data_IF_867623303711
#
_entry.id   IF_867623303711
#
_cell.length_a   1.000
_cell.length_b   1.000
_cell.length_c   1.000
_cell.angle_alpha   90.00
_cell.angle_beta   90.00
_cell.angle_gamma   90.00
#
_symmetry.space_group_name_H-M   'P 1'
#
loop_
_entity.id
_entity.type
_entity.pdbx_description
1 polymer ?
#
# COMPACT_ATOMS: atom_id res chain seq x y z
N UNK A 1 16.61 1.03 11.20
CA UNK A 1 17.38 1.83 12.46
C UNK A 1 17.97 3.08 11.54
N UNK A 2 18.51 3.22 10.49
CA UNK A 2 19.16 4.28 9.70
C UNK A 2 17.58 5.52 9.60
N UNK A 3 18.21 6.61 10.04
CA UNK A 3 17.21 7.56 9.36
C UNK A 3 17.33 7.77 8.03
N UNK A 4 18.29 7.86 7.42
CA UNK A 4 18.48 8.15 5.87
C UNK A 4 17.63 6.85 5.43
N UNK A 5 17.83 5.44 5.72
CA UNK A 5 16.62 4.66 5.43
C UNK A 5 15.23 5.01 5.62
N UNK A 6 15.02 5.65 6.62
CA UNK A 6 13.23 6.21 6.33
C UNK A 6 13.04 7.08 5.81
N UNK A 7 13.96 8.18 5.11
CA UNK A 7 13.04 9.31 3.95
C UNK A 7 13.41 8.57 2.97
N UNK A 8 14.11 7.98 2.49
CA UNK A 8 14.68 6.99 1.39
C UNK A 8 13.18 6.26 1.17
N UNK A 9 12.17 5.36 1.84
CA UNK A 9 11.22 4.72 1.57
C UNK A 9 10.18 5.53 2.17
N UNK A 10 10.48 6.64 2.91
CA UNK A 10 9.27 7.62 2.26
C UNK A 10 8.97 8.26 1.09
N UNK A 11 10.31 8.81 0.45
CA UNK A 11 10.71 9.10 -0.86
C UNK A 11 9.67 7.99 -2.34
N UNK A 12 10.29 6.93 -2.15
CA UNK A 12 10.21 5.83 -2.69
C UNK A 12 8.25 5.56 -2.53
N UNK A 13 8.03 5.75 -1.68
CA UNK A 13 6.60 5.22 -1.13
C UNK A 13 6.12 6.26 -1.59
N UNK A 14 6.19 7.95 -1.57
CA UNK A 14 5.35 8.69 -2.44
C UNK A 14 5.45 8.79 -4.03
N UNK A 15 6.69 8.59 -4.24
CA UNK A 15 6.61 8.45 -6.38
C UNK A 15 5.92 7.41 -6.29
N UNK A 16 6.20 5.78 -6.22
CA UNK A 16 5.13 4.80 -5.93
C UNK A 16 3.37 5.96 -5.89
N UNK A 17 3.15 6.56 -5.13
CA UNK A 17 2.14 6.90 -4.78
C UNK A 17 1.07 8.25 -5.93
N UNK A 18 3.04 9.25 -6.48
CA UNK A 18 2.47 9.59 -7.93
C UNK A 18 2.08 9.11 -8.84
N UNK A 19 2.95 7.86 -9.03
CA UNK A 19 2.72 6.55 -10.62
C UNK A 19 0.56 6.14 -10.31
N UNK A 20 0.63 5.86 -8.76
CA UNK A 20 -0.82 5.65 -8.68
C UNK A 20 -2.00 6.60 -8.89
N UNK A 21 -1.56 7.72 -8.78
CA UNK A 21 -2.84 8.91 -9.20
C UNK A 21 -2.69 9.01 -10.79
N UNK A 22 -1.33 8.80 -11.57
CA UNK A 22 -1.65 8.95 -13.08
C UNK A 22 -1.88 7.66 -13.59
N UNK A 23 -2.09 6.05 -13.05
CA UNK A 23 -2.03 5.18 -13.76
C UNK A 23 -3.84 4.50 -13.47
N UNK A 24 -3.87 4.66 -11.65
CA UNK A 24 -4.95 3.58 -11.38
C UNK A 24 -5.97 4.69 -10.53
N UNK A 25 -6.22 5.51 -10.15
CA UNK A 25 -6.77 7.37 -9.54
C UNK A 25 -8.01 7.74 -10.76
N UNK A 26 -9.09 7.12 -10.56
CA UNK A 26 -10.20 7.68 -11.45
C UNK A 26 -11.37 8.62 -10.92
N UNK A 27 -11.11 8.71 -10.16
CA UNK A 27 -12.15 9.26 -9.12
C UNK A 27 -11.84 10.80 -8.49
N UNK A 28 -12.19 11.61 -8.25
CA UNK A 28 -12.01 13.09 -7.77
C UNK A 28 -11.87 12.81 -6.62
N UNK A 29 -12.64 12.11 -5.30
CA UNK A 29 -11.77 12.35 -3.87
C UNK A 29 -10.43 11.46 -3.85
N UNK A 30 -10.37 10.06 -4.59
CA UNK A 30 -8.90 9.37 -4.35
C UNK A 30 -8.04 10.53 -4.66
N UNK A 31 -8.50 11.02 -6.08
CA UNK A 31 -7.33 11.65 -6.08
C UNK A 31 -6.92 13.09 -5.82
N UNK A 32 -7.63 13.60 -5.00
CA UNK A 32 -7.25 14.79 -4.13
C UNK A 32 -6.70 14.19 -2.69
N UNK A 33 -7.29 12.95 -2.45
CA UNK A 33 -6.41 12.18 -1.06
C UNK A 33 -4.78 11.87 -1.49
N UNK A 34 -4.86 10.63 -2.20
CA UNK A 34 -3.78 10.17 -2.72
C UNK A 34 -2.75 11.39 -3.08
N UNK A 35 -3.09 12.57 -3.62
CA UNK A 35 -2.29 13.49 -3.86
C UNK A 35 -1.64 14.41 -2.82
N UNK A 36 -2.91 14.45 -1.44
CA UNK A 36 -2.41 15.03 -0.57
C UNK A 36 -0.86 14.14 0.39
N UNK A 37 -1.40 12.56 0.30
CA UNK A 37 -0.28 11.56 0.69
C UNK A 37 0.69 11.73 0.62
N UNK A 38 0.41 11.23 -1.34
CA UNK A 38 2.33 11.66 -1.69
C UNK A 38 2.88 12.92 -1.55
N UNK A 39 2.42 14.06 -1.39
CA UNK A 39 2.75 15.60 -1.29
C UNK A 39 3.41 15.46 -0.11
N UNK A 40 2.47 14.76 1.44
CA UNK A 40 3.17 15.12 2.68
C UNK A 40 4.25 13.86 2.75
N UNK A 41 4.54 12.56 1.87
CA UNK A 41 5.45 11.52 2.12
C UNK A 41 6.74 12.04 1.14
N UNK A 42 6.12 13.08 0.15
CA UNK A 42 7.48 13.84 -0.53
C UNK A 42 7.78 14.66 0.31
N UNK A 43 7.30 15.34 0.88
CA UNK A 43 7.71 16.72 2.02
C UNK A 43 8.60 16.06 3.03
N UNK A 44 8.07 15.61 3.75
CA UNK A 44 8.76 14.81 4.91
C UNK A 44 10.00 13.67 4.61
N UNK A 45 9.54 13.05 2.86
CA UNK A 45 10.95 12.09 2.59
C UNK A 45 12.59 13.64 2.39
N UNK A 46 12.27 15.22 2.02
CA UNK A 46 13.03 15.58 1.58
C UNK A 46 13.45 16.79 2.45
N UNK A 47 12.47 17.17 3.06
CA UNK A 47 12.84 18.54 4.16
C UNK A 47 12.52 18.55 5.39
N UNK A 48 11.95 16.53 6.42
CA UNK A 48 11.75 16.88 7.54
C UNK A 48 13.08 16.10 8.17
N UNK A 49 13.03 16.62 9.40
CA UNK A 49 14.28 15.75 10.47
C UNK A 49 13.94 14.60 10.10
N UNK A 50 15.10 13.72 10.69
CA UNK A 50 15.46 12.58 10.72
C UNK A 50 14.39 11.44 11.48
N UNK A 51 14.17 12.25 12.44
CA UNK A 51 13.25 11.71 13.58
C UNK A 51 11.86 11.85 13.21
N UNK A 52 11.47 12.99 12.52
CA UNK A 52 9.93 12.84 11.80
C UNK A 52 9.89 11.89 10.85
N UNK A 53 10.83 11.87 9.55
CA UNK A 53 10.87 10.92 8.58
C UNK A 53 10.73 9.55 8.92
N UNK A 54 11.25 9.38 10.47
CA UNK A 54 11.27 7.81 11.08
C UNK A 54 9.75 7.61 11.73
N UNK A 55 9.12 8.52 12.53
CA UNK A 55 7.99 8.73 13.14
C UNK A 55 6.86 8.34 12.13
N UNK A 56 6.67 9.41 11.10
CA UNK A 56 5.71 8.97 9.64
C UNK A 56 5.47 8.00 9.34
N UNK A 57 7.15 7.11 8.93
CA UNK A 57 7.46 6.35 8.16
C UNK A 57 6.79 4.75 9.54
N UNK A 58 7.15 4.81 10.67
CA UNK A 58 6.12 4.07 11.52
C UNK A 58 5.09 4.10 11.19
N UNK A 59 3.96 5.05 11.27
CA UNK A 59 2.90 5.68 11.63
C UNK A 59 2.35 4.62 10.19
N UNK A 60 2.51 5.55 8.96
CA UNK A 60 2.03 4.50 7.74
C UNK A 60 2.25 3.25 7.58
N UNK A 61 3.46 2.56 8.36
CA UNK A 61 3.58 1.23 8.03
C UNK A 61 2.53 0.77 9.30
N UNK A 62 2.62 0.90 10.31
CA UNK A 62 1.13 0.47 11.26
C UNK A 62 0.14 0.40 10.63
N UNK A 63 -0.47 1.68 10.31
CA UNK A 63 -1.59 1.67 8.82
C UNK A 63 -1.87 0.67 7.87
N UNK A 64 -0.85 0.39 7.18
CA UNK A 64 -0.52 -0.15 6.30
C UNK A 64 -1.02 -2.16 6.31
N UNK A 65 -0.22 -2.30 7.57
CA UNK A 65 -0.44 -3.50 8.36
C UNK A 65 -1.81 -3.98 8.33
N UNK A 66 -2.29 -2.84 9.01
CA UNK A 66 -3.58 -2.68 9.76
C UNK A 66 -4.77 -3.30 8.62
N UNK A 67 -4.47 -2.53 7.26
CA UNK A 67 -5.31 -1.96 6.77
C UNK A 67 -5.60 -3.68 6.22
N UNK A 68 -4.00 -4.41 5.85
CA UNK A 68 -4.25 -5.32 5.20
C UNK A 68 -5.44 -6.64 5.87
N UNK A 69 -5.03 -6.63 7.01
CA UNK A 69 -5.62 -7.64 8.32
C UNK A 69 -6.82 -7.47 8.43
N UNK A 70 -7.35 -5.93 8.48
CA UNK A 70 -8.71 -5.69 8.30
C UNK A 70 -10.38 -6.15 7.24
N UNK A 71 -9.41 -6.25 6.17
CA UNK A 71 -9.96 -6.52 5.09
C UNK A 71 -9.47 -7.47 4.09
N UNK A 72 -9.32 -8.82 4.99
CA UNK A 72 -8.51 -10.00 4.34
C UNK A 72 -9.74 -10.86 3.63
N UNK A 73 -10.78 -10.75 4.17
CA UNK A 73 -12.09 -11.31 3.67
C UNK A 73 -12.19 -11.19 2.07
N UNK A 74 -11.84 -9.48 1.81
CA UNK A 74 -11.89 -9.07 0.54
C UNK A 74 -10.85 -9.29 -0.14
N UNK A 75 -9.71 -10.21 -0.15
CA UNK A 75 -8.36 -10.42 -0.57
C UNK A 75 -8.63 -11.67 -1.19
N UNK A 76 -9.58 -12.73 -0.95
CA UNK A 76 -9.90 -13.70 -1.83
C UNK A 76 -11.78 -13.52 -2.62
N UNK A 77 -12.11 -12.46 -2.34
CA UNK A 77 -13.70 -11.94 -3.00
C UNK A 77 -13.59 -11.72 -4.48
N UNK A 78 -13.90 -12.62 -5.60
CA UNK A 78 -14.21 -12.35 -6.84
C UNK A 78 -14.80 -11.18 -7.15
N UNK A 79 -15.94 -10.97 -6.77
CA UNK A 79 -16.97 -9.47 -7.07
C UNK A 79 -17.18 -8.81 -5.86
N UNK A 80 -16.67 -7.61 -5.80
CA UNK A 80 -17.23 -6.77 -5.04
C UNK A 80 -18.44 -5.77 -5.26
N UNK A 81 -19.56 -5.82 -4.40
CA UNK A 81 -20.51 -5.21 -3.65
C UNK A 81 -19.81 -3.53 -3.99
N UNK A 82 -20.27 -2.69 -4.66
CA UNK A 82 -20.29 -1.22 -5.28
C UNK A 82 -20.99 -0.71 -5.41
N UNK A 83 -21.30 0.79 -5.40
CA UNK A 83 -22.41 1.58 -5.25
C UNK A 83 -22.97 1.69 -6.46
N UNK A 84 -22.34 1.29 -7.57
CA UNK A 84 -23.15 0.92 -9.30
C UNK A 84 -23.24 -0.22 -9.72
N UNK A 85 -23.83 -1.60 -8.14
CA UNK A 85 -23.47 -3.06 -8.52
C UNK A 85 -22.60 -3.73 -8.20
N UNK A 86 -22.53 -5.08 -8.76
CA UNK A 86 -21.25 -5.80 -8.60
C UNK A 86 -20.44 -5.65 -9.97
N UNK A 87 -19.42 -5.54 -9.40
CA UNK A 87 -18.56 -5.97 -10.58
C UNK A 87 -17.04 -6.36 -9.82
N UNK A 88 -16.38 -6.81 -10.94
CA UNK A 88 -15.07 -7.36 -10.53
C UNK A 88 -14.55 -7.12 -9.38
N UNK A 89 -13.54 -7.72 -8.35
CA UNK A 89 -12.87 -7.15 -7.70
C UNK A 89 -11.44 -7.15 -7.86
N UNK A 90 -10.29 -6.24 -7.15
CA UNK A 90 -9.25 -6.26 -7.88
C UNK A 90 -8.26 -7.86 -8.30
N UNK A 91 -9.14 -8.62 -7.25
CA UNK A 91 -8.17 -10.22 -8.00
C UNK A 91 -9.16 -10.55 -8.86
N UNK A 92 -10.34 -10.10 -9.07
CA UNK A 92 -11.21 -10.73 -9.85
C UNK A 92 -10.95 -10.01 -11.45
N UNK A 93 -10.57 -8.29 -11.41
CA UNK A 93 -9.84 -7.37 -12.45
C UNK A 93 -8.45 -8.43 -12.98
N UNK A 94 -7.64 -8.71 -11.95
CA UNK A 94 -6.83 -9.25 -11.98
C UNK A 94 -7.20 -10.55 -12.98
N UNK A 95 -7.60 -11.56 -12.77
CA UNK A 95 -8.02 -12.78 -12.84
C UNK A 95 -8.39 -12.69 -14.93
N UNK A 96 -8.88 -11.48 -15.04
CA UNK A 96 -9.45 -11.62 -16.27
C UNK A 96 -8.15 -10.99 -16.99
N UNK A 97 -7.40 -9.87 -16.76
CA UNK A 97 -6.26 -9.57 -17.28
C UNK A 97 -5.62 -10.62 -17.24
N UNK A 98 -5.32 -11.11 -15.96
CA UNK A 98 -3.98 -12.16 -16.13
C UNK A 98 -4.56 -13.63 -15.68
N UNK A 99 -4.16 -14.38 -17.27
CA UNK A 99 -4.94 -16.18 -17.02
C UNK A 99 -4.90 -16.76 -15.72
N UNK A 100 -4.24 -16.55 -14.61
CA UNK A 100 -4.43 -17.34 -13.50
C UNK A 100 -5.34 -16.45 -12.50
N UNK A 101 -6.27 -17.72 -11.88
CA UNK A 101 -7.73 -17.80 -11.46
C UNK A 101 -7.77 -16.57 -9.89
N UNK A 102 -8.43 -15.82 -9.39
CA UNK A 102 -8.52 -14.96 -8.44
C UNK A 102 -7.85 -15.11 -7.78
N UNK A 103 -7.99 -16.44 -6.54
CA UNK A 103 -7.32 -16.97 -5.26
C UNK A 103 -6.10 -17.16 -5.20
N UNK A 104 -5.20 -17.24 -6.67
CA UNK A 104 -4.00 -17.56 -7.00
C UNK A 104 -3.26 -15.81 -6.18
N UNK A 105 -3.98 -14.88 -7.59
CA UNK A 105 -3.66 -13.55 -6.98
C UNK A 105 -4.25 -12.84 -5.86
N UNK A 106 -5.21 -13.08 -4.93
CA UNK A 106 -5.46 -13.38 -3.47
C UNK A 106 -4.20 -14.09 -2.53
N UNK A 107 -3.68 -15.04 -2.67
CA UNK A 107 -3.12 -15.58 -2.27
C UNK A 107 -1.72 -14.88 -2.65
N UNK A 108 -0.80 -14.38 -3.66
CA UNK A 108 0.48 -13.70 -3.75
C UNK A 108 0.15 -12.59 -3.10
N UNK A 109 -0.90 -11.42 -3.56
CA UNK A 109 -1.15 -10.34 -2.57
C UNK A 109 -0.94 -10.64 -0.94
N UNK A 110 -2.07 -11.87 -0.64
CA UNK A 110 -1.64 -12.09 0.87
C UNK A 110 0.10 -12.08 1.12
N UNK A 111 0.36 -13.34 0.33
CA UNK A 111 1.84 -13.57 0.58
C UNK A 111 3.06 -12.92 0.79
N UNK A 112 2.57 -11.80 -0.13
CA UNK A 112 4.02 -10.49 -0.02
C UNK A 112 2.99 -9.71 1.08
N UNK A 113 2.15 -9.45 1.59
CA UNK A 113 2.04 -8.53 2.82
C UNK A 113 2.95 -8.73 4.09
N UNK A 114 2.34 -10.45 3.96
CA UNK A 114 3.18 -11.61 5.12
C UNK A 114 4.73 -11.35 5.19
N UNK A 115 5.03 -11.68 3.95
CA UNK A 115 6.57 -11.64 3.77
C UNK A 115 6.95 -9.95 4.18
N UNK A 116 6.43 -9.44 4.12
CA UNK A 116 7.11 -7.74 4.04
C UNK A 116 7.07 -7.45 5.70
N UNK A 117 5.83 -8.07 6.25
CA UNK A 117 5.34 -7.73 7.59
C UNK A 117 6.64 -8.65 8.26
N UNK A 118 7.10 -9.70 7.74
CA UNK A 118 7.58 -10.55 8.60
C UNK A 118 8.82 -10.16 8.71
N UNK A 119 9.26 -9.65 7.47
CA UNK A 119 11.03 -8.39 6.85
C UNK A 119 11.21 -7.21 8.08
N UNK A 120 9.77 -7.15 8.22
CA UNK A 120 10.05 -5.54 9.02
C UNK A 120 9.84 -6.61 10.21
N UNK A 121 9.46 -6.64 11.35
CA UNK A 121 9.66 -7.76 12.27
C UNK A 121 11.17 -8.45 12.30
N UNK A 122 11.90 -8.93 11.22
CA UNK A 122 12.94 -9.41 11.28
C UNK A 122 14.29 -8.12 11.64
N UNK A 123 13.83 -7.56 10.89
CA UNK A 123 15.09 -5.93 10.73
C UNK A 123 15.11 -5.49 11.53
N UNK A 124 13.92 -5.48 12.92
CA UNK A 124 13.56 -4.57 14.21
C UNK A 124 14.22 -5.97 15.27
N UNK A 125 13.85 -7.10 15.14
CA UNK A 125 14.28 -8.29 16.11
C UNK A 125 15.71 -8.74 15.84
N UNK A 126 16.14 -8.72 14.74
CA UNK A 126 17.74 -9.83 14.28
C UNK A 126 18.54 -8.83 14.44
N UNK A 127 18.31 -8.57 15.41
CA UNK A 127 19.91 -8.17 16.05
C UNK A 127 20.50 -9.15 16.49
#
# INVERSE_FOLDING_TARGET
RTARGASNCLLVFGLALVAALALVVRNVFGFVFVAVVAALCLVVALKASREIAQLVLVFLAVQLALAVFSRGDYLFTQTAQTAQGPMPSDVGQMAQALWLPFWFWGLLCGGISIAVLGYGLKAFWGR
#
